data_IF_605691333054
#
_entry.id   IF_605691333054
#
_cell.length_a   1.000
_cell.length_b   1.000
_cell.length_c   1.000
_cell.angle_alpha   90.00
_cell.angle_beta   90.00
_cell.angle_gamma   90.00
#
_symmetry.space_group_name_H-M   'P 1'
#
loop_
_entity.id
_entity.type
_entity.pdbx_description
1 polymer ?
#
# COMPACT_ATOMS: atom_id res chain seq x y z
N UNK A 1 -25.53 -12.40 8.24
CA UNK A 1 -25.27 -11.23 7.06
C UNK A 1 -25.20 -9.75 7.37
N UNK A 2 -24.52 -9.07 6.61
CA UNK A 2 -24.81 -7.56 6.23
C UNK A 2 -25.73 -7.21 5.56
N UNK A 3 -25.90 -5.57 5.44
CA UNK A 3 -26.41 -4.78 4.02
C UNK A 3 -24.78 -3.93 3.95
N UNK A 4 -24.95 -3.77 2.71
CA UNK A 4 -23.86 -3.10 2.12
C UNK A 4 -24.56 -1.99 1.02
N UNK A 5 -24.32 -0.15 1.56
CA UNK A 5 -24.92 0.81 0.66
C UNK A 5 -23.82 1.12 -0.27
N UNK A 6 -24.72 1.29 -1.21
CA UNK A 6 -24.29 1.28 -3.09
C UNK A 6 -24.73 2.71 -3.29
N UNK A 7 -24.13 3.36 -4.40
CA UNK A 7 -23.94 4.29 -4.88
C UNK A 7 -24.67 4.33 -6.43
N UNK A 8 -25.71 4.55 -7.02
CA UNK A 8 -26.23 4.67 -8.36
C UNK A 8 -25.06 5.09 -8.93
N UNK A 9 -24.59 6.48 -8.68
CA UNK A 9 -24.14 7.33 -9.73
C UNK A 9 -22.41 6.98 -9.22
N UNK A 10 -21.96 6.05 -8.32
CA UNK A 10 -20.30 5.38 -8.41
C UNK A 10 -20.48 4.36 -8.59
N UNK A 11 -21.22 3.38 -9.41
CA UNK A 11 -20.94 1.74 -9.86
C UNK A 11 -19.82 0.79 -9.15
N UNK A 12 -20.04 0.43 -8.16
CA UNK A 12 -18.93 -0.48 -7.68
C UNK A 12 -19.30 -0.11 -6.40
N UNK A 13 -19.00 1.08 -6.12
CA UNK A 13 -18.45 1.95 -4.59
C UNK A 13 -18.96 1.26 -3.37
N UNK A 14 -19.02 0.91 -2.62
CA UNK A 14 -19.38 0.27 -1.40
C UNK A 14 -18.89 1.10 -0.32
N UNK A 15 -20.32 2.34 0.28
CA UNK A 15 -20.30 3.13 1.03
C UNK A 15 -20.42 3.42 2.32
N UNK A 16 -20.89 2.07 2.69
CA UNK A 16 -20.83 1.70 3.97
C UNK A 16 -21.76 0.27 4.12
N UNK A 17 -21.01 -0.40 5.25
CA UNK A 17 -21.54 -1.37 5.91
C UNK A 17 -22.35 -1.69 7.46
N UNK A 18 -23.30 -2.13 7.32
CA UNK A 18 -24.30 -2.21 8.70
C UNK A 18 -24.58 -3.77 8.56
N UNK A 19 -25.20 -3.72 10.11
CA UNK A 19 -26.12 -5.23 10.48
C UNK A 19 -27.19 -5.05 9.84
N UNK A 20 -27.98 -6.02 9.41
CA UNK A 20 -29.13 -5.96 9.19
C UNK A 20 -30.02 -5.78 10.30
N UNK A 21 -30.95 -4.33 10.31
CA UNK A 21 -31.72 -3.70 10.87
C UNK A 21 -30.83 -2.47 11.38
N UNK A 22 -29.80 -2.62 11.11
CA UNK A 22 -29.40 -1.10 11.88
C UNK A 22 -29.31 -0.15 9.99
N UNK A 23 -30.06 -0.53 9.03
CA UNK A 23 -29.83 0.53 7.95
C UNK A 23 -30.89 1.41 7.90
N UNK A 24 -30.29 2.88 7.81
CA UNK A 24 -31.03 4.17 7.53
C UNK A 24 -31.06 4.49 6.19
N UNK A 25 -32.44 5.77 6.24
CA UNK A 25 -33.16 6.43 4.79
C UNK A 25 -31.76 6.88 4.33
N UNK A 26 -32.09 6.55 2.75
CA UNK A 26 -31.08 7.18 1.99
C UNK A 26 -32.11 8.19 1.15
N UNK A 27 -31.31 8.89 0.66
CA UNK A 27 -31.96 9.32 -0.82
C UNK A 27 -31.76 8.15 -2.01
N UNK A 28 -32.86 8.07 -3.17
CA UNK A 28 -32.72 7.51 -4.20
C UNK A 28 -31.51 7.35 -5.16
N UNK A 29 -30.73 8.01 -4.84
CA UNK A 29 -29.50 7.57 -5.49
C UNK A 29 -28.65 6.50 -4.45
N UNK A 30 -29.52 5.49 -3.72
CA UNK A 30 -28.45 4.39 -2.80
C UNK A 30 -29.32 3.78 -2.88
N UNK A 31 -29.08 2.54 -2.37
CA UNK A 31 -29.69 1.57 -2.38
C UNK A 31 -28.97 0.27 -1.46
N UNK A 32 -29.66 -0.44 -0.49
CA UNK A 32 -29.18 -1.50 -0.16
C UNK A 32 -28.87 -2.84 -0.53
N UNK A 33 -27.74 -3.80 -0.39
CA UNK A 33 -27.55 -4.78 -0.80
C UNK A 33 -27.10 -5.99 -0.02
N UNK A 34 -27.76 -6.96 0.48
CA UNK A 34 -27.34 -8.16 1.19
C UNK A 34 -25.62 -8.21 1.21
N UNK A 35 -25.02 -8.59 2.22
CA UNK A 35 -23.63 -9.14 1.60
C UNK A 35 -23.02 -9.65 2.79
N UNK A 36 -21.97 -10.68 2.84
CA UNK A 36 -21.46 -11.52 3.76
C UNK A 36 -20.78 -10.46 4.55
N UNK A 37 -20.60 -11.56 5.98
CA UNK A 37 -20.40 -10.59 7.49
C UNK A 37 -18.91 -9.68 7.07
N UNK A 38 -18.24 -10.44 6.02
CA UNK A 38 -16.68 -9.73 6.17
C UNK A 38 -16.60 -8.54 5.03
N UNK A 39 -17.43 -8.27 4.22
CA UNK A 39 -17.29 -7.44 3.54
C UNK A 39 -17.05 -5.88 4.17
N UNK A 40 -15.82 -5.27 3.41
CA UNK A 40 -15.86 -3.58 4.16
C UNK A 40 -16.02 -3.07 2.98
N UNK A 41 -16.09 -1.38 3.35
CA UNK A 41 -16.42 -0.31 2.58
C UNK A 41 -15.15 -0.50 1.55
N UNK A 42 -13.45 -1.12 1.57
CA UNK A 42 -12.40 -1.25 0.67
C UNK A 42 -12.92 -1.86 -0.49
N UNK A 43 -14.08 -2.80 -0.08
CA UNK A 43 -14.15 -3.89 -0.84
C UNK A 43 -15.05 -3.19 -2.31
N UNK A 44 -15.06 -3.64 -3.69
CA UNK A 44 -15.89 -3.60 -4.90
C UNK A 44 -16.64 -4.41 -4.81
N UNK A 45 -18.06 -3.49 -5.55
CA UNK A 45 -19.29 -4.46 -6.20
C UNK A 45 -19.20 -4.52 -7.58
N UNK A 46 -19.10 -5.59 -7.99
CA UNK A 46 -18.96 -6.07 -9.69
C UNK A 46 -20.25 -7.73 -9.51
N UNK A 47 -21.06 -7.14 -10.57
CA UNK A 47 -21.68 -8.60 -11.13
C UNK A 47 -22.47 -9.16 -9.94
N UNK A 48 -22.88 -8.54 -8.55
CA UNK A 48 -23.67 -9.27 -7.98
C UNK A 48 -22.37 -9.95 -6.63
N UNK A 49 -21.19 -9.76 -7.09
CA UNK A 49 -19.95 -10.23 -6.58
C UNK A 49 -19.21 -8.82 -5.25
N UNK A 50 -19.31 -9.20 -4.18
CA UNK A 50 -18.26 -8.19 -3.68
C UNK A 50 -16.67 -8.42 -3.07
N UNK A 51 -15.87 -7.56 -3.90
CA UNK A 51 -14.64 -7.87 -4.36
C UNK A 51 -13.70 -7.54 -3.42
N UNK A 52 -12.86 -8.19 -2.76
CA UNK A 52 -11.89 -7.40 -1.58
C UNK A 52 -10.97 -6.31 -2.04
N UNK A 53 -10.24 -5.76 -1.94
CA UNK A 53 -9.49 -4.21 -2.28
C UNK A 53 -8.01 -5.11 -2.48
N UNK A 54 -7.72 -5.07 -3.79
CA UNK A 54 -5.76 -5.73 -4.04
C UNK A 54 -5.22 -4.65 -4.83
N UNK A 55 -4.26 -4.59 -3.68
CA UNK A 55 -3.43 -2.75 -4.02
C UNK A 55 -2.54 -3.41 -5.32
N UNK A 56 -2.13 -4.87 -5.76
CA UNK A 56 -1.72 -4.24 -6.50
C UNK A 56 -2.68 -4.39 -8.15
N UNK A 57 -3.35 -4.65 -8.43
CA UNK A 57 -4.34 -3.88 -9.54
C UNK A 57 -4.71 -2.57 -9.37
N UNK A 58 -3.93 -1.99 -8.79
CA UNK A 58 -4.37 -0.13 -8.73
C UNK A 58 -3.80 0.26 -9.57
N UNK A 59 -4.36 1.45 -10.78
CA UNK A 59 -2.97 1.84 -11.14
C UNK A 59 -2.29 2.66 -10.15
N UNK A 60 -0.87 2.72 -11.58
CA UNK A 60 0.25 3.65 -10.32
C UNK A 60 0.73 2.73 -9.30
N UNK A 61 0.37 1.28 -8.78
CA UNK A 61 1.50 1.06 -7.59
C UNK A 61 2.31 0.26 -8.10
N UNK A 62 2.31 -0.09 -9.59
CA UNK A 62 4.07 -0.88 -9.52
C UNK A 62 4.66 0.19 -9.59
N UNK A 63 4.28 1.16 -10.40
CA UNK A 63 5.74 2.71 -10.48
C UNK A 63 5.64 3.17 -8.89
N UNK A 64 4.82 3.20 -8.44
CA UNK A 64 5.04 4.23 -7.36
C UNK A 64 5.11 3.53 -5.68
N UNK A 65 4.57 2.57 -5.28
CA UNK A 65 5.38 2.16 -4.14
C UNK A 65 6.30 1.77 -3.70
N UNK A 66 7.11 1.45 -4.65
CA UNK A 66 8.29 0.89 -4.35
C UNK A 66 9.38 1.92 -4.14
N UNK A 67 9.28 3.14 -4.42
CA UNK A 67 9.56 4.62 -4.42
C UNK A 67 9.64 5.03 -2.88
N UNK A 68 8.32 5.03 -2.54
CA UNK A 68 7.76 5.28 -1.07
C UNK A 68 8.06 4.42 0.00
N UNK A 69 8.18 2.62 -0.23
CA UNK A 69 9.14 1.96 0.55
C UNK A 69 10.38 2.02 0.76
N UNK A 70 10.88 2.42 -0.44
CA UNK A 70 12.51 2.54 -0.56
C UNK A 70 12.63 3.73 0.39
N UNK A 71 11.91 4.74 0.40
CA UNK A 71 12.22 6.15 0.78
C UNK A 71 11.70 5.94 2.29
N UNK A 72 11.17 5.10 2.98
CA UNK A 72 11.06 4.38 4.45
C UNK A 72 12.11 3.97 4.74
N UNK A 73 12.80 2.93 4.07
CA UNK A 73 13.76 2.38 4.16
C UNK A 73 14.94 2.72 4.34
N UNK A 74 15.52 3.82 3.74
CA UNK A 74 16.26 4.40 3.45
C UNK A 74 16.64 5.00 4.75
N UNK A 75 18.19 4.81 5.50
CA UNK A 75 18.67 5.91 6.66
C UNK A 75 18.18 7.65 6.23
N UNK A 76 18.35 8.16 7.65
CA UNK A 76 18.12 10.09 7.18
C UNK A 76 19.40 10.35 5.68
N UNK A 77 18.99 11.37 5.53
CA UNK A 77 19.89 11.91 4.44
C UNK A 77 21.34 12.70 5.12
N UNK A 78 20.86 13.02 6.74
CA UNK A 78 22.13 13.26 7.56
C UNK A 78 22.88 11.90 7.35
N UNK A 79 22.38 10.79 8.13
CA UNK A 79 23.13 8.93 8.70
C UNK A 79 23.48 9.13 7.33
N UNK A 80 23.51 9.06 6.03
CA UNK A 80 23.51 8.90 4.82
C UNK A 80 25.29 9.63 4.63
N UNK A 81 24.60 10.69 4.86
CA UNK A 81 26.02 11.61 4.57
C UNK A 81 27.33 11.90 5.31
N UNK A 82 27.04 11.35 6.92
CA UNK A 82 28.15 11.00 7.93
C UNK A 82 28.75 9.36 7.40
N UNK A 83 27.89 8.45 7.08
CA UNK A 83 28.34 7.29 6.36
C UNK A 83 29.22 7.36 4.98
N UNK A 84 29.06 8.40 4.22
CA UNK A 84 30.07 9.04 2.90
C UNK A 84 31.30 9.67 3.19
N UNK A 85 30.96 10.37 4.34
CA UNK A 85 32.27 11.07 5.58
C UNK A 85 33.13 10.84 6.16
N UNK A 86 32.68 8.96 6.81
CA UNK A 86 33.66 8.60 7.37
C UNK A 86 34.35 7.50 6.39
N UNK A 87 33.70 7.00 5.35
CA UNK A 87 34.56 6.32 4.28
C UNK A 87 35.83 7.08 3.47
N UNK A 88 35.38 8.49 3.08
CA UNK A 88 36.11 9.00 2.63
C UNK A 88 37.06 9.18 2.86
N UNK A 89 37.06 9.88 4.26
CA UNK A 89 38.02 10.04 5.57
C UNK A 89 39.21 9.31 5.68
N UNK A 90 38.78 7.77 5.70
CA UNK A 90 39.48 6.61 5.93
C UNK A 90 39.91 5.77 4.67
N UNK A 91 39.28 6.15 3.79
CA UNK A 91 40.19 5.38 2.29
C UNK A 91 40.35 6.49 1.86
N UNK A 92 40.06 7.43 1.39
CA UNK A 92 39.96 8.75 0.08
C UNK A 92 39.47 8.56 -0.98
N UNK A 93 38.15 7.73 -0.71
CA UNK A 93 36.77 7.65 -1.69
C UNK A 93 36.41 6.77 -1.51
N UNK A 94 34.68 6.95 -2.38
CA UNK A 94 33.68 5.89 -1.85
C UNK A 94 33.81 4.61 -2.43
N UNK A 95 33.68 3.29 -1.79
CA UNK A 95 33.94 2.08 -2.47
C UNK A 95 32.73 1.38 -2.67
N UNK A 96 32.56 0.16 -3.16
CA UNK A 96 31.40 -0.51 -3.97
C UNK A 96 31.39 -1.66 -2.98
N UNK A 97 31.69 -1.89 -1.75
CA UNK A 97 31.73 -2.30 -1.08
C UNK A 97 31.73 -1.92 0.49
N UNK A 98 31.83 -0.51 0.48
CA UNK A 98 31.55 0.02 1.80
C UNK A 98 30.07 0.19 2.16
N UNK A 99 30.06 1.08 3.40
CA UNK A 99 28.68 0.75 4.28
C UNK A 99 27.35 1.32 3.58
N UNK A 100 27.57 2.80 2.47
CA UNK A 100 26.58 3.35 2.32
C UNK A 100 26.21 2.68 1.04
N UNK A 101 27.34 2.60 -0.02
CA UNK A 101 27.09 1.46 -1.01
C UNK A 101 26.14 0.01 -0.99
N UNK A 102 26.38 -0.40 -0.11
CA UNK A 102 25.98 -1.71 0.70
C UNK A 102 24.31 -1.48 1.28
N UNK A 103 24.55 -0.32 2.42
CA UNK A 103 22.96 0.33 2.57
C UNK A 103 22.13 0.38 1.44
N UNK A 104 22.44 1.01 0.43
CA UNK A 104 21.46 1.36 -0.97
C UNK A 104 21.53 0.28 -1.58
N UNK A 105 22.69 -0.55 -1.79
CA UNK A 105 22.24 -2.28 -2.56
C UNK A 105 20.96 -2.95 -1.80
N UNK A 106 21.51 -2.97 -0.74
CA UNK A 106 20.75 -3.79 0.67
C UNK A 106 19.16 -3.28 0.25
N UNK A 107 18.91 -2.00 0.62
CA UNK A 107 17.76 -1.66 0.41
C UNK A 107 16.49 -1.72 -1.00
N UNK A 108 17.51 -1.48 -2.25
CA UNK A 108 16.90 -2.21 -3.41
C UNK A 108 16.88 -3.48 -4.05
N UNK A 109 17.58 -4.30 -2.97
CA UNK A 109 17.44 -5.32 -3.21
C UNK A 109 16.07 -6.85 -2.73
N UNK A 110 16.20 -5.71 -1.31
CA UNK A 110 14.56 -6.14 -0.38
C UNK A 110 13.57 -5.76 -0.94
N UNK A 111 13.76 -4.11 -1.90
CA UNK A 111 12.68 -3.66 -2.63
C UNK A 111 12.31 -3.64 -3.78
N UNK A 112 12.32 -4.63 -4.51
CA UNK A 112 12.63 -4.55 -5.98
C UNK A 112 11.74 -3.69 -6.68
N UNK A 113 11.60 -2.87 -7.25
CA UNK A 113 11.01 -1.83 -8.31
C UNK A 113 10.31 -2.83 -9.55
N UNK A 114 11.06 -3.75 -10.14
CA UNK A 114 10.32 -4.97 -11.22
C UNK A 114 9.40 -5.59 -10.21
N UNK A 115 9.00 -6.09 -8.89
CA UNK A 115 8.30 -7.30 -8.73
C UNK A 115 7.55 -6.77 -7.35
N UNK A 116 5.92 -6.01 -7.99
CA UNK A 116 5.17 -5.10 -6.81
C UNK A 116 4.83 -6.53 -5.97
N UNK A 117 4.77 -7.31 -6.21
CA UNK A 117 4.01 -8.37 -4.95
C UNK A 117 4.93 -8.71 -3.76
N UNK A 118 6.41 -8.91 -3.83
CA UNK A 118 7.38 -8.68 -3.10
C UNK A 118 7.41 -6.80 -2.63
N UNK A 119 7.25 -6.13 -2.87
CA UNK A 119 7.34 -4.44 -2.82
C UNK A 119 5.42 -4.52 -1.84
N UNK A 120 4.54 -5.11 -1.95
CA UNK A 120 3.54 -4.92 -1.12
C UNK A 120 3.85 -5.97 0.20
N UNK A 121 4.84 -6.99 0.00
CA UNK A 121 5.24 -8.18 1.05
C UNK A 121 6.22 -7.51 2.23
N UNK A 122 6.90 -6.06 1.58
CA UNK A 122 7.73 -5.78 2.22
C UNK A 122 6.77 -4.44 3.05
N UNK A 123 6.04 -3.96 2.64
CA UNK A 123 4.91 -3.03 3.33
C UNK A 123 4.47 -3.50 4.47
N UNK A 124 3.64 -4.59 4.15
CA UNK A 124 2.83 -5.47 5.23
C UNK A 124 3.87 -5.62 6.24
N UNK A 125 4.95 -6.30 6.31
CA UNK A 125 6.30 -6.13 7.11
C UNK A 125 6.56 -5.42 8.06
N UNK A 126 6.44 -4.11 7.55
CA UNK A 126 7.37 -3.07 7.78
C UNK A 126 6.14 -1.62 8.08
N UNK A 127 5.09 -2.31 8.57
CA UNK A 127 3.78 -0.62 8.66
C UNK A 127 4.29 0.70 9.33
N UNK A 128 3.94 1.38 8.92
CA UNK A 128 4.08 3.11 9.51
C UNK A 128 4.05 2.93 10.66
N UNK A 129 4.79 3.30 11.81
CA UNK A 129 4.57 3.74 13.31
C UNK A 129 4.35 4.94 13.41
#
# INVERSE_FOLDING_TARGET
MKRALLNKLEPGRVCEVVDIGSEFEVSSDFYWVDCPDDVLTSHKYSNGQFIPFDPLTQPGFAENAYKVARGIAYKSVGDQLDMIYKEVIANGSISTDGAWVSHITQVKQNIPKDDPAAVLEWIKNNPPQ
#
